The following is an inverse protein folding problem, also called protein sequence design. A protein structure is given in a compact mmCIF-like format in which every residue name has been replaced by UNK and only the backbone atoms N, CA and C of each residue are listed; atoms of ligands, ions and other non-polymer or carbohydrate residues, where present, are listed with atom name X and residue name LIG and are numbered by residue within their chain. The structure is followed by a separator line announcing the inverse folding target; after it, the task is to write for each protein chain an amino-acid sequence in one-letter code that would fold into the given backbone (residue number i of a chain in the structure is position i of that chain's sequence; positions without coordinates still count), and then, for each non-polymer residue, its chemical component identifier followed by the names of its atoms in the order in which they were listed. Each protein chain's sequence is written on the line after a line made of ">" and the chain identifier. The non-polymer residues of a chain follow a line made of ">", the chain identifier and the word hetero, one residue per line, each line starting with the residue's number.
data_IF_765186287704
#
_entry.id   IF_765186287704
#
_cell.length_a   1.000
_cell.length_b   1.000
_cell.length_c   1.000
_cell.angle_alpha   90.00
_cell.angle_beta   90.00
_cell.angle_gamma   90.00
#
_symmetry.space_group_name_H-M   'P 1'
#
loop_
_entity.id
_entity.type
_entity.pdbx_description
1 polymer ?
#
# COMPACT_ATOMS: atom_id res chain seq x y z
N UNK A 1 12.89 9.16 12.12
CA UNK A 1 11.69 7.74 12.33
C UNK A 1 10.30 8.38 11.99
N UNK A 2 9.74 9.26 11.96
CA UNK A 2 8.69 9.37 11.61
C UNK A 2 8.56 9.95 9.90
N UNK A 3 9.50 10.60 9.47
CA UNK A 3 9.77 10.42 8.23
C UNK A 3 9.57 9.24 7.38
N UNK A 4 10.12 7.96 7.78
CA UNK A 4 10.19 6.56 7.15
C UNK A 4 8.58 6.10 7.49
N UNK A 5 7.82 6.52 8.47
CA UNK A 5 6.53 6.09 8.50
C UNK A 5 5.72 6.69 7.75
N UNK A 6 5.33 8.08 7.73
CA UNK A 6 5.26 9.35 6.46
C UNK A 6 5.30 8.17 5.35
N UNK A 7 6.68 8.43 4.66
CA UNK A 7 6.48 7.27 3.15
C UNK A 7 6.01 6.41 2.94
N UNK A 8 5.87 5.40 4.10
CA UNK A 8 5.21 4.68 4.14
C UNK A 8 4.07 4.18 4.07
N UNK A 9 3.07 5.54 4.54
CA UNK A 9 1.97 5.05 4.70
C UNK A 9 1.39 5.94 3.20
N UNK A 10 1.99 7.15 2.61
CA UNK A 10 2.21 7.42 1.09
C UNK A 10 1.84 6.71 0.11
N UNK A 11 2.98 5.23 0.36
CA UNK A 11 3.20 4.73 -0.62
C UNK A 11 1.55 3.57 -0.54
N UNK A 12 1.90 3.27 0.69
CA UNK A 12 0.45 2.22 0.92
C UNK A 12 -0.98 3.33 0.05
N UNK A 13 -0.70 3.98 0.25
CA UNK A 13 -2.09 5.11 0.27
C UNK A 13 -1.87 5.01 -1.46
N UNK A 14 -0.45 5.12 -2.13
CA UNK A 14 -0.42 4.88 -3.52
C UNK A 14 -1.00 3.47 -4.54
N UNK A 15 -0.63 2.35 -3.66
CA UNK A 15 -0.90 1.19 -3.46
C UNK A 15 -2.43 0.80 -3.34
N UNK A 16 -2.89 1.23 -2.72
CA UNK A 16 -4.06 0.89 -2.21
C UNK A 16 -5.25 1.54 -4.17
N UNK A 17 -4.63 2.79 -3.89
CA UNK A 17 -5.63 3.60 -5.14
C UNK A 17 -5.19 3.05 -6.53
N UNK A 18 -3.96 2.15 -6.82
CA UNK A 18 -3.50 1.21 -7.78
C UNK A 18 -4.21 0.24 -7.71
N UNK A 19 -4.56 -0.48 -6.69
CA UNK A 19 -5.77 -1.33 -7.01
C UNK A 19 -6.97 -0.87 -7.21
N UNK A 20 -7.98 0.12 -7.20
CA UNK A 20 -8.88 0.54 -7.60
C UNK A 20 -8.57 1.29 -9.14
N UNK A 21 -7.62 0.96 -9.52
CA UNK A 21 -7.27 1.45 -10.92
C UNK A 21 -7.49 0.44 -12.04
N UNK A 22 -8.29 0.90 -12.81
CA UNK A 22 -8.88 -0.24 -13.93
C UNK A 22 -7.98 -0.61 -14.56
N UNK A 23 -6.76 -0.26 -15.13
CA UNK A 23 -5.76 -0.64 -15.75
C UNK A 23 -4.67 -1.52 -14.89
N UNK A 24 -4.80 -1.19 -13.60
CA UNK A 24 -4.07 -2.73 -12.86
C UNK A 24 -4.89 -3.97 -12.28
N UNK A 25 -6.23 -3.58 -12.21
CA UNK A 25 -6.88 -4.59 -11.91
C UNK A 25 -7.61 -5.37 -13.33
N UNK A 26 -7.52 -4.81 -14.49
CA UNK A 26 -7.48 -5.76 -15.91
C UNK A 26 -6.19 -6.55 -16.33
N UNK A 27 -5.06 -6.22 -15.22
CA UNK A 27 -3.70 -6.72 -15.51
C UNK A 27 -3.30 -7.77 -14.31
N UNK A 28 -3.51 -9.02 -14.50
CA UNK A 28 -3.25 -9.89 -13.26
C UNK A 28 -1.79 -10.32 -12.96
N UNK A 29 -0.90 -9.41 -13.51
CA UNK A 29 0.28 -9.31 -13.14
C UNK A 29 0.31 -8.01 -11.91
N UNK A 30 -0.15 -6.91 -12.38
CA UNK A 30 0.32 -5.74 -11.66
C UNK A 30 -0.80 -6.07 -10.52
N UNK A 31 -2.23 -6.61 -10.57
CA UNK A 31 -2.69 -6.86 -9.70
C UNK A 31 -2.22 -7.97 -8.34
N UNK A 32 -1.37 -8.98 -9.23
CA UNK A 32 -0.90 -9.18 -7.89
C UNK A 32 -0.07 -9.23 -7.17
N UNK A 33 1.15 -8.01 -8.34
CA UNK A 33 2.10 -7.10 -7.24
C UNK A 33 1.57 -5.78 -6.37
N UNK A 34 0.62 -5.71 -7.17
CA UNK A 34 0.01 -4.68 -5.82
C UNK A 34 -0.58 -5.22 -4.73
N UNK A 35 -1.27 -6.09 -4.73
CA UNK A 35 -2.14 -6.94 -3.77
C UNK A 35 -1.50 -7.35 -2.69
N UNK A 36 -0.13 -7.77 -3.46
CA UNK A 36 1.60 -8.24 -2.40
C UNK A 36 2.10 -7.14 -1.72
N UNK A 37 2.30 -6.08 -2.27
CA UNK A 37 2.63 -5.40 -1.74
C UNK A 37 2.09 -4.45 -0.48
N UNK A 38 0.43 -4.32 -1.07
CA UNK A 38 -0.53 -3.90 0.11
C UNK A 38 -0.51 -4.84 1.10
N UNK A 39 -0.39 -6.08 1.68
CA UNK A 39 -0.88 -7.04 2.22
C UNK A 39 0.85 -7.30 3.04
N UNK A 40 1.73 -6.94 2.76
CA UNK A 40 3.32 -6.12 3.03
C UNK A 40 3.05 -5.33 4.36
N UNK A 41 2.83 -3.73 3.30
CA UNK A 41 2.49 -2.73 4.01
C UNK A 41 1.01 -2.67 5.27
N UNK A 42 0.30 -3.25 4.81
CA UNK A 42 -0.92 -3.40 5.89
C UNK A 42 -0.45 -3.36 7.35
N UNK A 43 -0.23 -4.65 8.04
CA UNK A 43 0.37 -4.68 9.32
C UNK A 43 1.32 -3.65 10.03
N UNK A 44 2.50 -2.96 8.89
CA UNK A 44 3.14 -1.68 9.19
C UNK A 44 2.65 -0.07 9.53
N UNK A 45 1.51 -0.05 8.36
CA UNK A 45 0.45 0.83 8.83
C UNK A 45 -0.56 0.36 9.88
N UNK A 46 -1.05 -0.55 9.74
CA UNK A 46 -1.94 -1.10 11.16
C UNK A 46 -1.18 -0.12 12.66
N UNK A 47 -0.30 -0.89 12.95
CA UNK A 47 0.44 -1.02 13.65
C UNK A 47 1.24 0.67 14.15
N UNK A 48 1.39 1.24 12.77
CA UNK A 48 2.02 2.95 12.82
C UNK A 48 0.85 4.05 13.17
N UNK A 49 -0.30 3.41 12.73
CA UNK A 49 -1.72 4.72 13.09
C UNK A 49 -1.74 4.60 14.12
N UNK A 50 -1.64 3.34 15.22
CA UNK A 50 -1.71 3.16 16.55
C UNK A 50 -0.92 3.78 17.46
N UNK A 51 0.47 4.80 17.04
CA UNK A 51 1.35 5.10 17.51
C UNK A 51 1.46 6.61 17.58
N UNK A 52 0.42 7.10 16.35
CA UNK A 52 0.04 8.30 15.62
C UNK A 52 -0.92 9.20 16.56
#
# INVERSE_FOLDING_TARGET
>A
MEERLHSLIDRFAEVEQSLNDPHTVNNPTLLREASREYKSLLPIITVGREYL
#
